data_IF_752116695565
#
_entry.id   IF_752116695565
#
_cell.length_a   1.000
_cell.length_b   1.000
_cell.length_c   1.000
_cell.angle_alpha   90.00
_cell.angle_beta   90.00
_cell.angle_gamma   90.00
#
_symmetry.space_group_name_H-M   'P 1'
#
loop_
_entity.id
_entity.type
_entity.pdbx_description
1 polymer ?
#
# COMPACT_ATOMS: atom_id res chain seq x y z
N UNK A 1 24.68 -12.25 5.54
CA UNK A 1 22.68 -11.83 6.13
C UNK A 1 21.62 -11.35 4.82
N UNK A 2 20.89 -11.87 4.49
CA UNK A 2 19.84 -10.94 3.41
C UNK A 2 19.79 -9.69 4.45
N UNK A 3 19.67 -8.59 3.70
CA UNK A 3 19.58 -7.21 4.34
C UNK A 3 17.84 -7.50 3.44
N UNK A 4 16.91 -7.41 4.41
CA UNK A 4 15.50 -7.21 3.93
C UNK A 4 15.41 -5.75 3.55
N UNK A 5 14.93 -5.46 2.45
CA UNK A 5 14.45 -4.26 2.40
C UNK A 5 13.08 -4.17 2.80
N UNK A 6 13.65 -2.84 3.58
CA UNK A 6 12.01 -2.67 4.57
C UNK A 6 11.53 -1.73 3.27
N UNK A 7 10.13 -2.22 2.85
CA UNK A 7 9.20 -1.68 2.39
C UNK A 7 8.73 -0.47 3.30
N UNK A 8 8.27 0.72 3.19
CA UNK A 8 7.54 1.81 3.92
C UNK A 8 6.27 2.36 3.16
N UNK A 9 6.04 2.38 1.76
CA UNK A 9 5.03 2.65 0.95
C UNK A 9 4.50 1.46 0.37
N UNK A 10 3.39 2.03 -0.43
CA UNK A 10 2.36 1.04 -1.12
C UNK A 10 2.55 0.98 -2.10
N UNK A 11 2.60 0.57 -3.12
CA UNK A 11 2.86 0.45 -4.87
C UNK A 11 1.87 0.10 -5.60
N UNK A 12 1.25 0.56 -6.40
CA UNK A 12 -0.16 -0.42 -7.44
C UNK A 12 0.01 -1.51 -7.30
N UNK A 13 1.73 -1.90 -7.55
CA UNK A 13 1.78 -3.89 -7.62
C UNK A 13 0.95 -4.51 -6.00
N UNK A 14 1.30 -3.64 -5.23
CA UNK A 14 1.52 -4.12 -3.64
C UNK A 14 0.03 -4.01 -3.52
N UNK A 15 -0.69 -3.30 -4.02
CA UNK A 15 -2.38 -3.40 -3.49
C UNK A 15 -3.18 -4.69 -4.60
N UNK A 16 -2.44 -4.48 -5.91
CA UNK A 16 -2.72 -5.99 -6.47
C UNK A 16 -2.31 -6.95 -6.28
N UNK A 17 -1.28 -7.32 -5.52
CA UNK A 17 -0.67 -8.28 -4.61
C UNK A 17 -1.60 -8.96 -3.41
N UNK A 18 -1.90 -7.21 -2.68
CA UNK A 18 -2.94 -7.71 -1.28
C UNK A 18 -4.46 -8.25 -1.96
N UNK A 19 -4.68 -7.76 -2.54
CA UNK A 19 -6.48 -7.53 -3.09
C UNK A 19 -6.87 -8.57 -3.92
N UNK A 20 -5.95 -8.69 -4.99
CA UNK A 20 -5.94 -9.74 -6.18
C UNK A 20 -6.85 -8.79 -7.20
N UNK A 21 -6.84 -7.52 -7.31
CA UNK A 21 -7.35 -6.64 -8.11
C UNK A 21 -6.48 -6.12 -9.40
N UNK A 22 -6.64 -5.88 -10.04
CA UNK A 22 -5.58 -5.19 -11.38
C UNK A 22 -5.26 -3.95 -10.89
N UNK A 23 -4.20 -3.71 -11.45
CA UNK A 23 -3.05 -2.86 -11.28
C UNK A 23 -4.02 -1.03 -11.65
N UNK A 24 -4.59 -1.26 -12.43
CA UNK A 24 -5.27 -0.02 -12.40
C UNK A 24 -6.29 0.23 -11.32
N UNK A 25 -7.33 -0.82 -10.59
CA UNK A 25 -7.98 -0.80 -9.61
C UNK A 25 -7.36 -0.46 -8.39
N UNK A 26 -6.04 -0.23 -8.13
CA UNK A 26 -4.81 -0.58 -7.19
C UNK A 26 -4.30 1.38 -7.36
N UNK A 27 -4.07 1.28 -8.31
CA UNK A 27 -3.50 3.06 -8.78
C UNK A 27 -4.68 3.57 -8.10
N UNK A 28 -6.17 3.65 -8.81
CA UNK A 28 -7.27 4.55 -8.42
C UNK A 28 -7.51 4.53 -6.82
N UNK A 29 -7.43 3.22 -6.10
CA UNK A 29 -7.74 3.07 -4.70
C UNK A 29 -6.61 3.83 -3.74
N UNK A 30 -4.87 4.00 -4.36
CA UNK A 30 -4.31 4.61 -3.59
C UNK A 30 -4.46 6.12 -3.97
N UNK A 31 -4.76 6.79 -4.56
CA UNK A 31 -5.35 8.11 -5.38
C UNK A 31 -6.30 8.30 -4.31
N UNK A 32 -7.34 7.52 -3.71
CA UNK A 32 -8.64 7.87 -3.07
C UNK A 32 -8.01 8.49 -1.82
N UNK A 33 -7.16 7.42 -1.20
CA UNK A 33 -5.93 7.33 -0.14
C UNK A 33 -5.74 8.31 0.58
N UNK A 34 -4.95 8.78 -1.04
CA UNK A 34 -4.26 10.39 -1.02
C UNK A 34 -5.18 11.27 -0.65
N UNK A 35 -6.10 11.32 -1.06
CA UNK A 35 -7.05 12.64 -1.31
C UNK A 35 -7.60 12.50 -0.04
N UNK A 36 -8.11 11.42 1.01
CA UNK A 36 -8.37 11.03 2.42
C UNK A 36 -7.27 11.44 3.28
N UNK A 37 -6.36 11.55 3.17
CA UNK A 37 -5.33 11.53 4.10
C UNK A 37 -4.84 12.97 4.00
N UNK A 38 -5.43 14.13 2.74
CA UNK A 38 -4.87 15.27 2.36
C UNK A 38 -3.65 15.83 2.30
N UNK A 39 -2.92 14.50 1.82
CA UNK A 39 -1.92 14.41 0.64
C UNK A 39 -1.31 15.13 -0.47
N UNK A 40 -0.38 15.45 -0.92
CA UNK A 40 -0.32 16.32 -2.69
C UNK A 40 0.54 15.38 -3.13
N UNK A 41 0.54 15.28 -4.63
CA UNK A 41 0.52 13.95 -5.22
C UNK A 41 2.64 14.16 -5.40
N UNK A 42 2.95 14.59 -4.58
CA UNK A 42 4.77 13.98 -4.47
C UNK A 42 4.42 12.84 -2.81
N UNK A 43 3.78 13.56 -2.34
CA UNK A 43 3.87 12.27 -0.69
C UNK A 43 3.44 10.99 -1.41
N UNK A 44 3.82 9.75 -0.53
CA UNK A 44 3.56 8.67 -0.66
C UNK A 44 2.72 8.30 0.02
N UNK A 45 2.00 6.75 0.07
CA UNK A 45 0.76 6.09 0.98
C UNK A 45 1.74 5.46 1.76
N UNK A 46 1.57 5.30 2.74
CA UNK A 46 2.44 3.77 3.42
C UNK A 46 1.89 2.98 3.60
N UNK A 47 2.48 1.85 4.39
CA UNK A 47 1.59 0.72 4.64
C UNK A 47 0.66 0.84 6.05
N UNK A 48 1.04 1.98 6.97
CA UNK A 48 0.37 2.51 8.01
C UNK A 48 -1.13 3.03 7.08
N UNK A 49 -1.26 4.22 6.77
CA UNK A 49 -2.27 4.86 6.17
C UNK A 49 -3.35 3.75 5.36
N UNK A 50 -2.55 2.91 4.47
CA UNK A 50 -3.03 2.12 3.29
C UNK A 50 -3.94 0.92 4.35
N UNK A 51 -3.19 0.68 5.81
CA UNK A 51 -4.16 -0.48 6.45
C UNK A 51 -5.24 0.49 7.23
N UNK A 52 -4.78 1.62 7.27
CA UNK A 52 -6.00 2.52 8.51
C UNK A 52 -6.68 3.14 7.92
N UNK A 53 -6.85 3.05 6.00
CA UNK A 53 -7.90 3.26 5.02
C UNK A 53 -8.69 2.15 4.84
N UNK A 54 -8.21 0.90 4.67
CA UNK A 54 -8.56 -0.67 3.98
C UNK A 54 -9.32 -1.08 5.31
N UNK A 55 -8.86 -0.63 6.44
CA UNK A 55 -9.39 -2.10 7.76
C UNK A 55 -7.97 -3.04 7.73
N UNK A 56 -7.32 -3.28 6.69
CA UNK A 56 -6.54 -4.65 6.81
C UNK A 56 -4.97 -4.50 8.27
N UNK A 57 -5.78 -5.87 8.95
CA UNK A 57 -4.09 -5.80 9.69
C UNK A 57 -2.69 -5.76 8.94
N UNK A 58 -1.82 -4.78 9.50
CA UNK A 58 -0.43 -4.25 9.21
C UNK A 58 0.28 -5.48 9.01
N UNK A 59 0.17 -6.87 9.45
CA UNK A 59 0.98 -7.98 9.99
C UNK A 59 0.76 -8.57 8.60
N UNK A 60 -0.63 -8.31 8.28
CA UNK A 60 -0.67 -9.53 7.45
C UNK A 60 -0.85 -9.12 5.88
N UNK A 61 -0.66 -7.41 5.57
CA UNK A 61 -0.34 -6.90 4.73
C UNK A 61 1.64 -6.76 4.56
N UNK A 62 2.11 -6.70 5.57
CA UNK A 62 3.61 -6.88 5.34
C UNK A 62 3.78 -8.07 4.59
N UNK A 63 3.34 -9.55 5.37
CA UNK A 63 3.36 -10.91 4.99
C UNK A 63 3.50 -10.83 3.80
N UNK A 64 2.01 -10.19 3.08
CA UNK A 64 1.84 -10.28 1.67
C UNK A 64 3.04 -9.74 0.54
N UNK A 65 4.12 -8.90 1.07
CA UNK A 65 4.45 -7.93 0.44
C UNK A 65 5.99 -8.55 0.80
N UNK A 66 6.53 -10.01 1.45
CA UNK A 66 7.80 -10.48 1.55
C UNK A 66 7.63 -11.18 0.41
N UNK A 67 8.86 -11.56 -0.17
CA UNK A 67 9.53 -12.13 -1.55
C UNK A 67 10.32 -13.14 -1.07
#
# INVERSE_FOLDING_TARGET
MKTETTRLCVYPKDVQRITGKSERWGRMLLLKIRASVNKGDHQFITIKEFCAYTGFPIEEVRTALID
#
